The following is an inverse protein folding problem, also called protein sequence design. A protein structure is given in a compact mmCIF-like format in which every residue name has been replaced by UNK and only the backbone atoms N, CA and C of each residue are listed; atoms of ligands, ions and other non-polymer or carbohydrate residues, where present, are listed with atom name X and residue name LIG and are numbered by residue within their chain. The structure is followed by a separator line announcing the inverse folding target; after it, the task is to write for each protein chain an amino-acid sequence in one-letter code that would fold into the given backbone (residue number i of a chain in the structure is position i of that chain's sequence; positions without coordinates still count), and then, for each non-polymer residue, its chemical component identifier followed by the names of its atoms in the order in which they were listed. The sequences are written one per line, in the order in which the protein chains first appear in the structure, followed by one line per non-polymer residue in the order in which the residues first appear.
data_IF_991862510250
#
_entry.id   IF_991862510250
#
_cell.length_a   1.000
_cell.length_b   1.000
_cell.length_c   1.000
_cell.angle_alpha   90.00
_cell.angle_beta   90.00
_cell.angle_gamma   90.00
#
_symmetry.space_group_name_H-M   'P 1'
#
loop_
_entity.id
_entity.type
_entity.pdbx_description
1 polymer ?
#
# COMPACT_ATOMS: atom_id res chain seq x y z
N UNK A 1 -4.61 -14.50 -18.91
CA UNK A 1 -5.78 -13.06 -18.86
C UNK A 1 -5.55 -12.12 -18.19
N UNK A 2 -6.15 -10.99 -18.63
CA UNK A 2 -6.06 -9.96 -18.42
C UNK A 2 -7.12 -9.51 -16.92
N UNK A 3 -7.61 -10.23 -17.17
CA UNK A 3 -8.46 -10.17 -16.13
C UNK A 3 -8.21 -10.74 -14.50
N UNK A 4 -6.87 -11.36 -14.60
CA UNK A 4 -6.59 -12.12 -13.78
C UNK A 4 -5.53 -10.91 -12.65
N UNK A 5 -5.47 -10.30 -13.09
CA UNK A 5 -4.23 -9.22 -12.60
C UNK A 5 -5.05 -8.20 -11.91
N UNK A 6 -4.48 -7.58 -10.99
CA UNK A 6 -5.49 -7.24 -9.71
C UNK A 6 -4.42 -5.82 -9.36
N UNK A 7 -5.46 -4.71 -9.41
CA UNK A 7 -4.77 -3.28 -10.01
C UNK A 7 -3.63 -3.41 -8.18
N UNK A 8 -2.91 -2.96 -8.71
CA UNK A 8 -1.48 -2.91 -6.99
C UNK A 8 -2.07 -2.23 -5.70
N UNK A 9 -2.85 -1.17 -6.44
CA UNK A 9 -3.89 -0.35 -5.29
C UNK A 9 -4.77 -1.28 -4.70
N UNK A 10 -5.42 -2.09 -4.96
CA UNK A 10 -6.56 -3.10 -4.48
C UNK A 10 -5.33 -3.86 -3.82
N UNK A 11 -4.35 -4.37 -4.48
CA UNK A 11 -3.63 -5.43 -3.30
C UNK A 11 -3.16 -4.70 -2.22
N UNK A 12 -2.43 -3.90 -2.02
CA UNK A 12 -2.39 -2.24 -0.83
C UNK A 12 -3.26 -2.35 -0.21
N UNK A 13 -4.58 -2.74 -0.86
CA UNK A 13 -5.62 -2.11 0.77
C UNK A 13 -6.19 -3.51 1.01
N UNK A 14 -5.53 -4.50 0.33
CA UNK A 14 -5.92 -6.07 0.75
C UNK A 14 -5.16 -5.80 2.17
N UNK A 15 -3.90 -5.73 2.10
CA UNK A 15 -2.62 -5.66 3.02
C UNK A 15 -3.26 -4.72 4.13
N UNK A 16 -3.51 -3.49 3.41
CA UNK A 16 -3.85 -2.68 4.70
C UNK A 16 -5.45 -3.35 5.19
N UNK A 17 -6.01 -3.94 4.67
CA UNK A 17 -7.40 -4.36 5.77
C UNK A 17 -7.12 -5.54 6.81
N UNK A 18 -6.07 -6.27 6.37
CA UNK A 18 -5.65 -6.95 8.03
C UNK A 18 -5.00 -6.17 9.05
N UNK A 19 -4.74 -4.81 8.74
CA UNK A 19 -4.18 -3.97 9.59
C UNK A 19 -5.15 -3.14 10.04
N UNK A 20 -6.00 -2.56 9.71
CA UNK A 20 -6.77 -1.57 10.05
C UNK A 20 -8.41 -2.04 9.76
N UNK A 21 -8.30 -3.04 9.37
CA UNK A 21 -10.00 -3.33 8.96
C UNK A 21 -10.76 -2.42 7.79
N UNK A 22 -12.03 -2.11 8.08
CA UNK A 22 -13.04 -1.67 7.13
C UNK A 22 -12.31 -0.01 6.83
N UNK A 23 -11.40 0.22 7.26
CA UNK A 23 -11.45 1.79 7.10
C UNK A 23 -10.21 1.61 5.84
N UNK A 24 -9.48 0.51 5.63
CA UNK A 24 -8.55 0.56 5.03
C UNK A 24 -8.32 1.00 3.35
N UNK A 25 -9.66 1.05 2.74
CA UNK A 25 -9.58 1.79 1.45
C UNK A 25 -9.55 3.14 1.89
N UNK A 26 -10.22 3.74 2.42
CA UNK A 26 -10.08 5.49 2.68
C UNK A 26 -8.23 5.89 3.12
N UNK A 27 -7.95 4.92 4.16
CA UNK A 27 -6.88 5.49 4.59
C UNK A 27 -5.94 5.76 3.10
N UNK A 28 -5.85 4.72 2.67
CA UNK A 28 -4.82 4.35 1.31
C UNK A 28 -5.33 5.39 0.34
N UNK A 29 -6.55 5.78 0.32
CA UNK A 29 -7.08 6.38 -1.18
C UNK A 29 -6.80 7.82 -0.44
N UNK A 30 -6.89 8.10 0.89
CA UNK A 30 -6.09 9.34 0.89
C UNK A 30 -4.67 9.50 1.09
N UNK A 31 -4.12 8.82 1.50
CA UNK A 31 -2.80 8.61 1.32
C UNK A 31 -1.88 8.92 0.28
N UNK A 32 -2.85 8.24 -0.84
CA UNK A 32 -2.16 8.77 -2.41
C UNK A 32 -2.35 9.76 -2.63
N UNK A 33 -3.87 10.17 -2.79
CA UNK A 33 -4.36 11.41 -2.73
C UNK A 33 -3.40 12.65 -2.31
N UNK A 34 -3.13 12.74 -1.01
CA UNK A 34 -2.48 13.45 -0.22
C UNK A 34 -0.79 13.30 -0.94
N UNK A 35 -0.44 12.85 -1.06
CA UNK A 35 0.91 12.58 -0.95
C UNK A 35 1.62 11.76 -2.71
N UNK A 36 0.55 11.54 -3.62
CA UNK A 36 1.18 11.74 -4.60
C UNK A 36 0.27 12.40 -5.91
N UNK A 37 -1.01 12.93 -5.23
CA UNK A 37 -1.65 13.80 -6.36
C UNK A 37 -2.32 13.04 -7.80
N UNK A 38 -2.69 11.95 -7.59
CA UNK A 38 -2.98 11.15 -8.55
C UNK A 38 -4.42 10.37 -8.11
N UNK A 39 -4.93 9.39 -9.04
CA UNK A 39 -6.15 8.20 -8.92
C UNK A 39 -5.36 7.30 -8.16
N UNK A 40 -5.91 6.55 -7.30
CA UNK A 40 -5.65 5.39 -6.62
C UNK A 40 -5.19 4.36 -7.84
N UNK A 41 -6.04 4.21 -9.10
CA UNK A 41 -5.44 3.20 -9.77
C UNK A 41 -4.42 3.37 -10.50
N UNK A 42 -3.87 4.36 -10.65
CA UNK A 42 -2.65 5.18 -11.18
C UNK A 42 -1.32 4.70 -10.34
N UNK A 43 -1.71 4.04 -9.02
CA UNK A 43 -0.45 3.69 -8.18
C UNK A 43 0.42 2.60 -8.81
N UNK A 44 1.83 2.76 -9.09
CA UNK A 44 2.84 2.38 -9.64
C UNK A 44 3.38 1.45 -8.36
N UNK A 45 4.35 0.88 -8.70
CA UNK A 45 5.61 0.28 -7.82
C UNK A 45 6.46 1.32 -7.02
N UNK A 46 6.60 2.48 -8.02
CA UNK A 46 8.35 3.29 -7.19
C UNK A 46 6.81 4.16 -6.40
N UNK A 47 5.52 4.51 -6.99
CA UNK A 47 4.86 5.06 -6.28
C UNK A 47 4.14 4.93 -4.90
N UNK A 48 4.63 3.57 -4.97
CA UNK A 48 4.00 2.57 -3.82
C UNK A 48 5.38 2.95 -2.67
N UNK A 49 6.53 2.42 -3.53
CA UNK A 49 7.67 2.62 -2.40
C UNK A 49 7.85 4.33 -1.78
N UNK A 50 7.33 5.11 -2.54
CA UNK A 50 7.48 6.27 -1.89
C UNK A 50 6.23 6.75 -0.91
N UNK A 51 5.39 6.15 -1.13
CA UNK A 51 4.18 6.17 0.13
C UNK A 51 4.48 5.78 1.02
N UNK A 52 5.00 4.50 1.26
CA UNK A 52 5.65 3.69 2.58
C UNK A 52 5.71 4.77 3.70
N UNK A 53 6.57 5.73 3.39
CA UNK A 53 7.63 6.48 4.14
C UNK A 53 6.32 7.43 5.08
N UNK A 54 5.07 7.63 4.00
CA UNK A 54 3.75 8.16 4.77
C UNK A 54 3.30 7.63 5.37
N UNK A 55 2.69 6.28 4.77
CA UNK A 55 2.12 5.42 5.51
C UNK A 55 2.73 4.95 6.90
N UNK A 56 3.78 4.93 6.97
CA UNK A 56 4.60 4.51 8.40
C UNK A 56 4.18 5.22 9.41
N UNK A 57 4.56 6.78 8.92
CA UNK A 57 3.71 7.83 9.99
C UNK A 57 2.35 7.73 10.19
N UNK A 58 1.81 7.59 9.23
CA UNK A 58 0.33 7.67 9.42
C UNK A 58 0.08 6.65 10.28
N UNK A 59 0.20 5.23 10.46
CA UNK A 59 -0.12 3.98 11.08
C UNK A 59 0.71 4.29 12.77
N UNK A 60 1.95 4.95 12.70
CA UNK A 60 2.51 5.40 13.55
C UNK A 60 1.87 6.22 14.40
N UNK A 61 0.81 7.07 13.77
CA UNK A 61 -0.29 7.64 14.65
C UNK A 61 -1.47 7.01 15.17
N UNK A 62 -1.49 6.00 14.66
CA UNK A 62 -2.78 5.03 15.24
C UNK A 62 -2.70 3.77 16.01
N UNK A 63 -1.48 3.09 15.63
CA UNK A 63 -0.88 2.54 16.71
C UNK A 63 0.52 2.62 17.30
N UNK A 64 0.36 2.30 18.41
CA UNK A 64 1.77 2.03 18.98
C UNK A 64 2.71 0.67 19.02
N UNK A 65 1.94 0.08 18.77
CA UNK A 65 2.58 -1.10 18.48
C UNK A 65 3.70 -1.39 16.96
N UNK A 66 5.04 -1.19 17.65
CA UNK A 66 5.95 -0.98 17.01
C UNK A 66 5.85 -2.62 16.02
N UNK A 67 6.08 -3.44 16.21
CA UNK A 67 6.13 -4.42 15.57
C UNK A 67 4.82 -4.99 14.47
N UNK A 68 3.91 -3.93 15.13
CA UNK A 68 3.09 -4.60 13.83
C UNK A 68 3.10 -3.07 12.72
N UNK A 69 3.46 -2.07 13.35
CA UNK A 69 3.77 -1.06 12.18
C UNK A 69 5.18 -1.56 10.68
N UNK A 70 5.87 -2.43 11.70
CA UNK A 70 7.01 -2.86 10.83
C UNK A 70 6.85 -3.38 10.09
N UNK A 71 6.02 -4.60 10.13
CA UNK A 71 5.59 -5.65 9.54
C UNK A 71 4.20 -5.33 8.72
N UNK A 72 3.57 -4.42 8.72
CA UNK A 72 2.99 -3.93 7.61
C UNK A 72 3.74 -3.46 6.90
N UNK A 73 4.40 -2.63 7.39
CA UNK A 73 4.87 -1.72 6.16
C UNK A 73 6.14 -2.58 5.58
N UNK A 74 6.21 -3.69 5.67
CA UNK A 74 7.42 -4.56 4.82
C UNK A 74 6.85 -6.07 4.06
N UNK A 75 5.08 -6.02 4.45
CA UNK A 75 4.47 -6.36 3.14
C UNK A 75 4.05 -5.79 2.12
N UNK A 76 3.83 -3.84 2.49
CA UNK A 76 3.75 -2.88 1.34
C UNK A 76 5.48 -3.03 0.16
N UNK A 77 6.34 -3.35 1.29
CA UNK A 77 7.30 -3.19 0.23
C UNK A 77 7.68 -4.58 -0.51
N UNK A 78 7.27 -5.62 0.12
CA UNK A 78 7.44 -7.20 -0.52
C UNK A 78 6.51 -6.38 -1.70
N UNK A 79 4.90 -6.14 -1.68
CA UNK A 79 4.51 -5.95 -2.83
C UNK A 79 4.86 -5.19 -4.06
N UNK A 80 5.71 -4.18 -3.57
CA UNK A 80 6.15 -3.50 -4.63
C UNK A 80 7.34 -4.15 -5.32
N UNK A 81 7.99 -4.93 -5.11
CA UNK A 81 8.93 -6.05 -5.51
C UNK A 81 8.43 -7.20 -6.35
N UNK A 82 7.30 -7.46 -5.81
CA UNK A 82 6.68 -8.79 -6.27
C UNK A 82 6.27 -8.73 -7.42
N UNK A 83 5.34 -7.02 -7.76
CA UNK A 83 4.52 -6.47 -8.57
C UNK A 83 5.56 -6.14 -9.82
N UNK A 84 6.39 -5.84 -9.57
CA UNK A 84 7.96 -5.49 -10.46
C UNK A 84 8.20 -7.14 -11.04
N UNK A 85 8.64 -8.17 -10.10
CA UNK A 85 9.31 -9.15 -10.78
C UNK A 85 8.02 -9.42 -11.56
N UNK A 86 6.71 -9.88 -11.27
CA UNK A 86 6.04 -10.08 -12.23
C UNK A 86 6.51 -9.49 -13.52
N UNK A 87 6.53 -7.87 -13.86
CA UNK A 87 5.89 -7.43 -15.11
C UNK A 87 6.80 -8.11 -15.50
N UNK A 88 8.19 -8.72 -15.20
CA UNK A 88 9.60 -8.74 -16.33
C UNK A 88 9.19 -10.45 -16.66
N UNK A 89 8.57 -10.93 -15.63
CA UNK A 89 8.42 -12.37 -16.12
C UNK A 89 7.88 -12.40 -17.18
#
# INVERSE_FOLDING_TARGET
MAASETPLYDRVVRVTHVYLGPAADRFIARQVQNHLHKAPESLSEKDLLRLVDWVRVAVSLITEDKEIVEEYVSKLRQLATEHTQNSEG
#
